data_IF_796034241583
#
_entry.id   IF_796034241583
#
_cell.length_a   1.000
_cell.length_b   1.000
_cell.length_c   1.000
_cell.angle_alpha   90.00
_cell.angle_beta   90.00
_cell.angle_gamma   90.00
#
_symmetry.space_group_name_H-M   'P 1'
#
loop_
_entity.id
_entity.type
_entity.pdbx_description
1 polymer ?
#
# COMPACT_ATOMS: atom_id res chain seq x y z
N UNK A 1 -8.36 -4.46 -11.46
CA UNK A 1 -7.57 -5.40 -11.64
C UNK A 1 -6.60 -4.36 -11.22
N UNK A 2 -5.66 -4.04 -11.96
CA UNK A 2 -4.65 -2.91 -11.47
C UNK A 2 -4.97 -2.30 -11.10
N UNK A 3 -5.72 -1.23 -10.95
CA UNK A 3 -6.02 -0.28 -10.55
C UNK A 3 -6.34 -0.49 -8.73
N UNK A 4 -7.06 -1.55 -8.56
CA UNK A 4 -6.94 -2.08 -7.54
C UNK A 4 -5.95 -2.41 -6.64
N UNK A 5 -5.23 -3.51 -7.27
CA UNK A 5 -3.59 -3.81 -6.73
C UNK A 5 -3.22 -2.49 -5.79
N UNK A 6 -3.18 -1.06 -7.20
CA UNK A 6 -2.05 -0.15 -6.59
C UNK A 6 -3.20 0.71 -5.41
N UNK A 7 -5.02 0.41 -5.17
CA UNK A 7 -5.03 1.27 -4.38
C UNK A 7 -5.27 0.55 -2.84
N UNK A 8 -4.66 -0.77 -3.08
CA UNK A 8 -4.77 -1.56 -1.61
C UNK A 8 -3.27 -1.36 -1.40
N UNK A 9 -2.19 -1.00 -2.11
CA UNK A 9 -0.87 -0.94 -1.64
C UNK A 9 -0.64 0.93 -0.97
N UNK A 10 -2.13 1.77 -1.37
CA UNK A 10 -1.76 3.19 -0.96
C UNK A 10 -2.70 2.95 0.62
N UNK A 11 -3.47 2.03 0.77
CA UNK A 11 -4.09 1.73 1.76
C UNK A 11 -3.15 1.44 2.85
N UNK A 12 -2.37 0.43 2.57
CA UNK A 12 -1.52 -0.43 3.78
C UNK A 12 -0.29 0.61 3.66
N UNK A 13 -0.11 1.45 2.72
CA UNK A 13 1.65 2.73 3.04
C UNK A 13 0.35 3.47 4.44
N UNK A 14 -0.99 3.89 4.13
CA UNK A 14 -1.72 4.55 5.02
C UNK A 14 -1.58 3.87 6.34
N UNK A 15 -2.09 2.75 6.84
CA UNK A 15 -1.86 1.86 7.54
C UNK A 15 -0.71 1.37 8.31
N UNK A 16 0.38 1.96 7.77
CA UNK A 16 1.81 1.43 7.73
C UNK A 16 2.08 -0.06 8.09
N UNK A 17 1.18 -1.14 7.53
CA UNK A 17 1.50 -2.34 7.18
C UNK A 17 2.53 -2.50 5.95
N UNK A 18 3.91 -2.94 6.32
CA UNK A 18 5.09 -3.25 5.14
C UNK A 18 4.77 -4.55 4.52
N UNK A 19 3.78 -5.84 5.78
CA UNK A 19 3.39 -7.07 5.64
C UNK A 19 2.43 -7.77 5.83
N UNK A 20 2.00 -8.95 5.19
CA UNK A 20 0.65 -9.68 6.01
C UNK A 20 0.96 -10.46 7.71
N UNK A 21 2.22 -9.92 8.32
CA UNK A 21 2.69 -11.04 9.53
C UNK A 21 2.37 -9.76 10.05
N UNK A 22 2.43 -8.12 9.98
CA UNK A 22 1.96 -6.79 10.81
C UNK A 22 0.90 -7.15 11.52
N UNK A 23 0.92 -7.25 13.06
CA UNK A 23 0.00 -6.64 13.97
C UNK A 23 -0.44 -5.56 14.65
N UNK A 24 -1.80 -5.22 15.21
CA UNK A 24 -2.12 -3.71 15.42
C UNK A 24 -3.19 -4.00 14.55
N UNK A 25 -3.42 -4.04 13.49
CA UNK A 25 -4.16 -3.41 12.13
C UNK A 25 -5.93 -4.26 12.46
N UNK A 26 -6.45 -3.63 11.54
CA UNK A 26 -7.92 -4.07 11.93
C UNK A 26 -7.82 -5.90 11.37
N UNK A 27 -9.13 -6.25 12.34
CA UNK A 27 -9.07 -7.81 11.55
C UNK A 27 -9.55 -8.40 10.40
N UNK A 28 -10.20 -7.23 9.98
CA UNK A 28 -10.31 -7.83 8.52
C UNK A 28 -9.38 -7.89 7.11
N UNK A 29 -8.50 -6.97 7.76
CA UNK A 29 -6.88 -7.18 7.28
C UNK A 29 -5.99 -7.88 7.55
N UNK A 30 -6.33 -8.57 8.53
CA UNK A 30 -5.48 -9.94 9.14
C UNK A 30 -5.42 -10.88 8.21
N UNK A 31 -4.02 -11.29 7.70
CA UNK A 31 -4.03 -12.63 6.60
C UNK A 31 -3.90 -11.64 5.46
N UNK A 32 -4.02 -10.71 5.04
CA UNK A 32 -3.92 -10.06 3.61
C UNK A 32 -2.84 -9.17 3.35
N UNK A 33 -2.29 -9.21 2.42
CA UNK A 33 -0.86 -8.82 1.83
C UNK A 33 -0.78 -7.48 2.45
N UNK A 34 0.65 -7.64 2.68
CA UNK A 34 1.37 -5.94 2.65
C UNK A 34 1.43 -5.17 2.23
N UNK A 35 2.26 -4.07 2.05
CA UNK A 35 3.28 -3.44 0.83
C UNK A 35 3.99 -3.88 0.02
N UNK A 36 4.63 -5.10 0.43
CA UNK A 36 5.93 -5.93 0.02
C UNK A 36 5.21 -6.50 -0.58
N UNK A 37 4.12 -7.84 -0.29
CA UNK A 37 3.61 -8.66 -0.91
C UNK A 37 2.76 -7.47 -2.07
N UNK A 38 2.13 -6.86 -2.13
CA UNK A 38 1.42 -6.20 -3.30
C UNK A 38 2.37 -5.09 -4.45
N UNK A 39 3.32 -5.37 -3.75
CA UNK A 39 4.33 -4.41 -4.85
C UNK A 39 4.94 -5.41 -5.65
N UNK A 40 5.82 -6.76 -5.13
CA UNK A 40 5.73 -7.80 -5.89
C UNK A 40 4.67 -8.08 -6.71
N UNK A 41 3.35 -8.39 -6.47
CA UNK A 41 2.13 -8.71 -7.11
C UNK A 41 2.26 -7.59 -8.46
N UNK A 42 2.39 -6.34 -8.13
CA UNK A 42 2.12 -5.29 -9.41
C UNK A 42 3.24 -5.09 -10.04
N UNK A 43 4.44 -5.96 -9.72
CA UNK A 43 5.81 -5.71 -10.90
C UNK A 43 5.37 -7.02 -11.36
N UNK A 44 4.87 -8.25 -11.05
CA UNK A 44 4.34 -9.12 -11.60
C UNK A 44 3.22 -8.94 -12.77
N UNK A 45 2.09 -8.35 -12.55
CA UNK A 45 1.79 -7.62 -13.40
C UNK A 45 2.39 -6.68 -14.12
N UNK A 46 3.46 -6.38 -14.56
CA UNK A 46 3.76 -5.35 -15.10
C UNK A 46 3.52 -3.97 -15.03
N UNK A 47 3.22 -3.53 -14.00
CA UNK A 47 3.03 -1.97 -13.53
C UNK A 47 3.93 -1.22 -13.50
N UNK A 48 4.24 -0.51 -14.04
CA UNK A 48 5.24 0.11 -13.74
C UNK A 48 5.66 0.66 -12.71
N UNK A 49 7.25 0.77 -11.93
CA UNK A 49 7.42 1.05 -10.76
C UNK A 49 7.41 2.75 -10.64
N UNK A 50 7.56 3.50 -11.43
CA UNK A 50 7.17 4.83 -11.70
C UNK A 50 5.72 5.09 -10.85
N UNK A 51 4.93 3.83 -11.37
CA UNK A 51 3.64 4.18 -11.18
C UNK A 51 3.41 3.92 -9.49
N UNK A 52 3.73 2.92 -9.52
CA UNK A 52 3.44 2.11 -8.06
C UNK A 52 4.58 3.02 -6.76
N UNK A 53 5.26 3.99 -7.35
CA UNK A 53 5.55 5.03 -6.67
C UNK A 53 4.85 6.36 -6.24
N UNK A 54 4.38 6.56 -7.44
CA UNK A 54 3.73 7.80 -7.42
C UNK A 54 2.22 8.29 -7.04
N UNK A 55 1.84 6.77 -7.50
CA UNK A 55 0.29 6.61 -7.41
C UNK A 55 -0.04 6.05 -6.20
N UNK A 56 0.60 4.95 -5.26
CA UNK A 56 0.50 4.51 -4.52
C UNK A 56 1.09 4.44 -3.20
N UNK A 57 2.72 4.65 -3.13
CA UNK A 57 3.56 5.39 -1.74
C UNK A 57 3.98 6.37 -1.77
N UNK A 58 3.84 7.62 -2.34
CA UNK A 58 3.97 8.83 -2.10
C UNK A 58 2.47 9.47 -2.28
N UNK A 59 1.74 8.82 -2.83
CA UNK A 59 -0.31 9.02 -2.72
C UNK A 59 -0.52 8.99 -1.54
N UNK A 60 0.04 7.96 -0.61
CA UNK A 60 -0.30 7.14 0.73
C UNK A 60 0.37 8.17 1.55
N UNK A 61 2.02 7.86 1.49
CA UNK A 61 2.44 9.15 2.63
C UNK A 61 2.01 10.55 2.55
N UNK A 62 1.83 11.24 1.24
CA UNK A 62 0.95 12.59 1.49
C UNK A 62 -0.25 12.29 2.03
N UNK A 63 -1.10 11.55 1.86
CA UNK A 63 -2.28 11.53 2.85
C UNK A 63 -1.87 11.14 4.32
N UNK A 64 -0.63 10.76 4.85
CA UNK A 64 -0.53 10.61 5.92
C UNK A 64 0.04 11.76 6.97
N UNK A 65 0.86 12.37 5.60
CA UNK A 65 1.19 13.86 6.04
C UNK A 65 0.11 14.62 6.37
N UNK A 66 -0.53 14.97 5.48
CA UNK A 66 -2.01 15.72 5.55
C UNK A 66 -2.75 15.34 6.63
N UNK A 67 -2.92 14.26 7.37
CA UNK A 67 -3.78 14.01 8.37
C UNK A 67 -2.87 14.31 10.05
N UNK A 68 -1.60 14.56 9.84
CA UNK A 68 -0.51 14.82 10.96
C UNK A 68 0.23 16.03 10.66
N UNK A 69 -0.06 17.43 10.00
CA UNK A 69 0.20 18.30 9.35
C UNK A 69 -0.40 18.85 10.28
N UNK A 70 0.39 19.78 11.49
CA UNK A 70 -0.62 20.76 12.49
C UNK A 70 -0.46 21.78 11.82
#
# INVERSE_FOLDING_TARGET
>A
MSEDVLHMIKENVIQGRKTRDDEGIDEALSGTPGVLELTELALEQNISPEVIITQSLTAGMQVVGEKFST
#
